data_IF_252141172090
#
_entry.id   IF_252141172090
#
_cell.length_a   1.000
_cell.length_b   1.000
_cell.length_c   1.000
_cell.angle_alpha   90.00
_cell.angle_beta   90.00
_cell.angle_gamma   90.00
#
_symmetry.space_group_name_H-M   'P 1'
#
loop_
_entity.id
_entity.type
_entity.pdbx_description
1 polymer ?
#
# COMPACT_ATOMS: atom_id res chain seq x y z
N UNK A 1 7.50 27.34 1.89
CA UNK A 1 8.56 26.67 1.08
C UNK A 1 8.68 25.80 0.42
N UNK A 2 8.76 25.70 -1.02
CA UNK A 2 9.40 24.15 -1.21
C UNK A 2 10.50 23.76 -0.97
N UNK A 3 10.68 22.85 -0.26
CA UNK A 3 11.67 22.23 0.57
C UNK A 3 12.48 21.49 -0.76
N UNK A 4 13.90 22.45 -1.10
CA UNK A 4 14.78 21.99 -2.18
C UNK A 4 15.24 20.94 -0.94
N UNK A 5 15.09 19.98 -1.35
CA UNK A 5 16.20 18.45 -0.95
C UNK A 5 17.48 18.21 -2.00
N UNK A 6 18.31 18.47 -1.45
CA UNK A 6 19.77 17.82 -1.81
C UNK A 6 19.26 16.31 -2.02
N UNK A 7 18.93 15.20 -2.71
CA UNK A 7 18.96 14.27 -3.11
C UNK A 7 20.44 13.24 -3.28
N UNK A 8 21.16 12.95 -2.84
CA UNK A 8 22.68 12.12 -2.90
C UNK A 8 22.14 10.73 -2.96
N UNK A 9 22.31 9.71 -3.52
CA UNK A 9 22.35 8.18 -3.58
C UNK A 9 24.11 7.45 -3.83
N UNK A 10 23.94 6.29 -2.93
CA UNK A 10 25.26 5.62 -3.26
C UNK A 10 25.00 4.66 -4.43
N UNK A 11 24.69 5.14 -5.46
CA UNK A 11 24.14 4.16 -6.69
C UNK A 11 25.83 3.19 -7.06
N UNK A 12 25.91 2.04 -7.84
CA UNK A 12 26.87 1.34 -8.22
C UNK A 12 26.88 1.37 -9.45
N UNK A 13 27.99 1.47 -10.29
CA UNK A 13 28.53 1.61 -11.60
C UNK A 13 26.95 1.37 -12.36
N UNK A 14 26.48 0.22 -12.08
CA UNK A 14 25.19 -0.12 -12.89
C UNK A 14 23.98 0.19 -12.68
N UNK A 15 23.51 0.57 -11.28
CA UNK A 15 22.58 1.60 -11.08
C UNK A 15 22.60 2.85 -11.72
N UNK A 16 23.83 3.49 -11.85
CA UNK A 16 24.07 4.87 -12.14
C UNK A 16 24.16 4.82 -13.91
N UNK A 17 24.34 4.05 -14.62
CA UNK A 17 23.86 3.88 -15.69
C UNK A 17 22.45 3.47 -16.16
N UNK A 18 21.67 2.59 -15.19
CA UNK A 18 20.33 2.70 -15.56
C UNK A 18 19.56 3.77 -15.28
N UNK A 19 20.16 4.81 -14.51
CA UNK A 19 19.89 5.74 -14.08
C UNK A 19 19.54 7.01 -14.95
N UNK A 20 20.67 6.76 -15.60
CA UNK A 20 20.54 7.74 -16.90
C UNK A 20 19.14 7.89 -17.76
N UNK A 21 18.71 7.31 -18.02
CA UNK A 21 17.53 6.82 -18.77
C UNK A 21 16.24 6.74 -17.64
N UNK A 22 16.79 7.50 -16.55
CA UNK A 22 15.25 7.12 -16.09
C UNK A 22 14.26 8.58 -16.05
N UNK A 23 13.00 7.96 -16.07
CA UNK A 23 12.14 9.05 -15.81
C UNK A 23 11.52 9.88 -14.41
N UNK A 24 11.40 10.88 -14.29
CA UNK A 24 10.79 11.47 -13.20
C UNK A 24 9.01 11.08 -12.88
N UNK A 25 8.75 10.52 -11.88
CA UNK A 25 7.65 9.95 -12.06
C UNK A 25 6.72 10.61 -10.60
N UNK A 26 7.44 11.17 -9.93
CA UNK A 26 7.22 12.00 -8.45
C UNK A 26 7.74 11.92 -7.55
N UNK A 27 7.17 13.00 -6.73
CA UNK A 27 8.02 13.14 -5.39
C UNK A 27 7.04 13.29 -3.70
N UNK A 28 7.22 12.15 -2.75
CA UNK A 28 6.75 12.45 -1.65
C UNK A 28 7.50 12.83 -0.62
N UNK A 29 6.49 12.41 0.75
CA UNK A 29 7.56 12.80 1.77
C UNK A 29 9.19 12.61 2.41
N UNK A 30 9.34 11.51 2.11
CA UNK A 30 10.29 11.19 1.88
C UNK A 30 11.50 10.11 1.19
N UNK A 31 10.98 10.83 -0.43
CA UNK A 31 11.85 10.65 -1.10
C UNK A 31 11.46 10.88 -2.40
N UNK A 32 11.87 10.95 -3.63
CA UNK A 32 11.88 10.65 -4.71
C UNK A 32 11.96 9.66 -5.95
N UNK A 33 10.86 9.26 -6.49
CA UNK A 33 10.38 8.43 -7.43
C UNK A 33 10.77 8.60 -8.71
N UNK A 34 11.71 7.98 -9.55
CA UNK A 34 12.30 7.13 -10.67
C UNK A 34 11.52 6.39 -11.34
N UNK A 35 11.14 6.07 -12.87
CA UNK A 35 10.85 5.39 -13.36
C UNK A 35 12.07 4.46 -14.02
N UNK A 36 12.84 3.27 -14.47
CA UNK A 36 13.45 3.25 -14.73
C UNK A 36 13.25 2.13 -16.37
N UNK A 37 14.16 1.94 -16.75
CA UNK A 37 13.81 0.54 -18.00
C UNK A 37 13.46 -0.90 -17.44
N UNK A 38 12.85 -1.39 -18.45
CA UNK A 38 12.52 -2.64 -17.97
C UNK A 38 11.19 -2.96 -16.60
N UNK A 39 10.58 -2.23 -16.59
CA UNK A 39 8.84 -1.93 -15.92
C UNK A 39 9.62 -1.91 -14.06
N UNK A 40 10.47 -1.29 -13.85
CA UNK A 40 11.48 -1.06 -13.01
C UNK A 40 11.48 0.56 -12.42
N UNK A 41 11.00 0.96 -10.72
CA UNK A 41 11.12 2.02 -10.23
C UNK A 41 12.14 2.17 -9.09
N UNK A 42 12.90 3.23 -8.93
CA UNK A 42 14.02 3.51 -8.33
C UNK A 42 13.70 4.65 -7.13
N UNK A 43 13.31 4.54 -5.92
CA UNK A 43 12.66 5.50 -4.85
C UNK A 43 14.28 6.11 -4.24
N UNK A 44 14.24 7.01 -4.33
CA UNK A 44 15.47 7.65 -3.70
C UNK A 44 14.59 8.46 -2.22
N UNK A 45 15.64 8.12 -0.89
CA UNK A 45 15.58 8.42 0.32
C UNK A 45 16.48 9.88 0.72
N UNK A 46 15.31 10.99 1.77
CA UNK A 46 16.16 11.28 2.23
C UNK A 46 16.95 11.18 3.50
N UNK A 47 16.29 9.87 3.93
CA UNK A 47 17.03 9.19 5.36
C UNK A 47 17.13 7.80 5.23
N UNK A 48 18.60 7.73 5.24
CA UNK A 48 19.05 6.04 5.02
C UNK A 48 18.05 5.02 6.23
N UNK A 49 17.70 5.44 7.63
CA UNK A 49 16.56 4.85 8.75
C UNK A 49 15.12 4.70 7.61
N UNK A 50 14.66 5.47 6.72
CA UNK A 50 13.30 5.33 6.12
C UNK A 50 13.15 4.49 4.96
N UNK A 51 14.81 4.53 4.16
CA UNK A 51 15.17 3.44 3.04
C UNK A 51 15.08 2.21 3.71
N UNK A 52 16.08 1.90 4.66
CA UNK A 52 16.03 0.80 5.10
C UNK A 52 15.09 -0.17 6.02
N UNK A 53 13.91 0.87 6.78
CA UNK A 53 12.36 0.48 7.32
C UNK A 53 11.42 -0.04 6.26
N UNK A 54 12.03 0.88 4.77
CA UNK A 54 10.77 0.80 4.12
C UNK A 54 11.27 -0.58 3.17
N UNK A 55 12.67 -0.61 2.71
CA UNK A 55 13.36 -1.50 2.40
C UNK A 55 13.04 -2.93 2.64
N UNK A 56 13.49 -3.06 4.21
CA UNK A 56 13.06 -4.23 4.80
C UNK A 56 11.60 -4.73 4.82
N UNK A 57 10.99 -4.39 4.64
CA UNK A 57 9.51 -4.43 4.49
C UNK A 57 9.34 -5.50 3.54
N UNK A 58 9.85 -4.42 2.02
CA UNK A 58 9.47 -5.06 0.34
C UNK A 58 10.16 -6.44 0.61
N UNK A 59 11.92 -6.56 1.04
CA UNK A 59 12.55 -7.57 1.17
C UNK A 59 12.04 -8.68 1.91
N UNK A 60 11.55 -8.78 3.10
CA UNK A 60 10.23 -9.19 3.32
C UNK A 60 9.30 -9.79 2.73
N UNK A 61 8.72 -9.23 1.97
CA UNK A 61 7.38 -9.27 1.30
C UNK A 61 7.78 -10.01 -0.10
N UNK A 62 8.76 -9.89 -0.54
CA UNK A 62 9.21 -10.80 -1.92
C UNK A 62 8.94 -12.11 -1.98
N UNK A 63 8.50 -11.93 -3.49
CA UNK A 63 7.57 -13.45 -3.43
C UNK A 63 5.89 -13.48 -3.30
N UNK A 64 5.50 -12.69 -2.14
CA UNK A 64 4.17 -12.38 -2.56
C UNK A 64 3.83 -11.74 -3.61
N UNK A 65 2.55 -11.86 -4.61
CA UNK A 65 2.00 -11.39 -5.33
C UNK A 65 1.27 -9.99 -5.31
N UNK A 66 1.33 -9.75 -4.16
CA UNK A 66 0.44 -8.19 -3.88
C UNK A 66 1.72 -7.16 -2.94
N UNK A 67 3.20 -7.39 -3.91
CA UNK A 67 3.75 -6.14 -3.51
C UNK A 67 5.32 -6.43 -4.55
N UNK A 68 5.42 -5.19 -4.54
CA UNK A 68 6.44 -5.16 -5.78
C UNK A 68 7.69 -5.78 -5.12
N UNK A 69 8.36 -6.47 -6.00
CA UNK A 69 9.47 -7.42 -5.95
C UNK A 69 10.70 -6.19 -6.13
N UNK A 70 11.31 -6.33 -4.72
CA UNK A 70 12.81 -5.96 -4.49
C UNK A 70 13.51 -6.18 -5.14
N UNK A 71 14.39 -5.50 -6.27
CA UNK A 71 15.80 -5.78 -6.53
C UNK A 71 16.50 -5.62 -5.95
N UNK A 72 16.71 -4.65 -4.95
CA UNK A 72 18.31 -3.81 -5.36
C UNK A 72 17.65 -3.02 -3.70
N UNK A 73 18.28 -2.78 -2.64
CA UNK A 73 18.47 -1.87 -1.75
C UNK A 73 19.97 -0.99 -1.62
N UNK A 74 20.20 0.34 -2.20
CA UNK A 74 21.22 0.94 -1.55
C UNK A 74 21.05 2.15 0.14
N UNK A 75 22.45 2.72 0.23
CA UNK A 75 22.07 3.14 1.47
C UNK A 75 21.48 4.34 1.56
N UNK A 76 20.66 4.82 0.43
CA UNK A 76 19.75 5.81 0.24
C UNK A 76 18.61 5.84 -1.20
N UNK A 77 18.55 4.47 -1.40
CA UNK A 77 17.57 4.00 -2.75
C UNK A 77 17.00 2.74 -2.42
N UNK A 78 16.01 2.47 -3.12
CA UNK A 78 15.56 0.90 -3.51
C UNK A 78 15.10 0.89 -4.43
N UNK A 79 15.08 -0.28 -5.54
CA UNK A 79 14.90 -0.37 -6.95
C UNK A 79 13.86 -1.71 -6.58
N UNK A 80 12.67 -1.33 -7.44
CA UNK A 80 11.74 -2.56 -7.43
C UNK A 80 10.86 -2.62 -8.84
N UNK A 81 9.71 -3.70 -8.74
CA UNK A 81 8.97 -3.73 -9.75
C UNK A 81 8.25 -2.04 -9.70
N UNK A 82 8.07 -1.29 -11.18
CA UNK A 82 6.66 -0.48 -11.22
C UNK A 82 5.69 -0.70 -10.87
N UNK A 83 4.71 0.01 -10.14
CA UNK A 83 3.42 -0.33 -10.04
C UNK A 83 2.52 0.54 -11.08
N UNK A 84 1.84 -0.55 -11.73
CA UNK A 84 1.06 -0.10 -11.84
C UNK A 84 -0.79 0.12 -11.67
N UNK A 85 -1.59 0.98 -12.56
CA UNK A 85 -2.87 0.90 -12.10
C UNK A 85 -3.06 2.18 -11.17
N UNK A 86 -4.17 2.01 -10.87
CA UNK A 86 -4.51 3.30 -9.91
C UNK A 86 -5.57 2.92 -8.38
N UNK A 87 -5.16 4.28 -7.83
CA UNK A 87 -5.84 4.05 -6.25
C UNK A 87 -6.77 3.24 -6.11
N UNK A 88 -7.06 2.19 -4.87
CA UNK A 88 -8.19 1.39 -4.64
C UNK A 88 -9.17 2.82 -4.51
N UNK A 89 -9.11 4.06 -4.06
CA UNK A 89 -10.27 4.48 -3.91
C UNK A 89 -10.49 5.24 -5.00
N UNK A 90 -10.22 5.71 -5.58
CA UNK A 90 -10.26 6.32 -7.05
C UNK A 90 -10.69 5.01 -8.37
N UNK A 91 -10.65 3.77 -8.46
CA UNK A 91 -10.66 2.81 -8.84
C UNK A 91 -12.13 2.29 -8.90
N UNK A 92 -12.69 2.37 -7.29
CA UNK A 92 -14.06 2.10 -7.56
C UNK A 92 -14.57 3.21 -7.21
N UNK A 93 -14.49 4.70 -7.11
CA UNK A 93 -15.32 5.91 -7.29
C UNK A 93 -15.61 5.64 -9.55
N UNK A 94 -14.66 5.37 -10.14
CA UNK A 94 -14.70 5.35 -11.48
C UNK A 94 -15.40 4.23 -11.87
N UNK A 95 -14.87 2.93 -11.58
CA UNK A 95 -15.82 1.66 -12.18
C UNK A 95 -16.72 0.64 -10.69
N UNK A 96 -16.62 1.25 -9.91
CA UNK A 96 -17.94 0.17 -9.05
C UNK A 96 -16.67 -0.51 -8.26
N UNK A 97 -17.19 -1.28 -7.14
CA UNK A 97 -17.09 -2.17 -6.27
C UNK A 97 -17.40 -3.70 -6.35
N UNK A 98 -16.69 -4.06 -7.61
CA UNK A 98 -17.14 -5.45 -7.67
C UNK A 98 -16.66 -6.96 -6.92
N UNK A 99 -17.60 -7.91 -6.79
CA UNK A 99 -17.41 -9.56 -5.82
C UNK A 99 -16.16 -9.67 -5.97
N UNK A 100 -15.60 -9.44 -7.53
CA UNK A 100 -13.90 -9.79 -7.40
C UNK A 100 -12.79 -9.42 -6.69
N UNK A 101 -13.19 -7.43 -7.05
CA UNK A 101 -12.60 -6.91 -6.22
C UNK A 101 -12.19 -7.39 -4.53
N UNK A 102 -13.61 -7.31 -4.17
CA UNK A 102 -13.66 -7.78 -2.73
C UNK A 102 -13.21 -8.95 -2.11
N UNK A 103 -13.13 -9.79 -3.21
CA UNK A 103 -12.24 -11.30 -3.11
C UNK A 103 -10.50 -11.11 -2.87
N UNK A 104 -10.40 -10.26 -3.73
CA UNK A 104 -8.79 -10.34 -4.00
C UNK A 104 -8.38 -9.68 -2.75
N UNK A 105 -9.18 -8.29 -2.01
CA UNK A 105 -9.13 -7.61 -1.02
C UNK A 105 -9.00 -8.09 0.43
N UNK A 106 -10.19 -9.38 0.27
CA UNK A 106 -10.03 -10.43 1.74
C UNK A 106 -8.72 -11.11 1.38
N UNK A 107 -8.70 -11.96 0.06
CA UNK A 107 -7.16 -12.90 0.33
C UNK A 107 -6.12 -12.17 0.56
N UNK A 108 -5.99 -10.21 0.20
CA UNK A 108 -4.86 -9.81 0.55
C UNK A 108 -4.51 -9.45 2.35
N UNK A 109 -5.76 -9.52 2.61
CA UNK A 109 -6.14 -9.19 4.08
C UNK A 109 -5.75 -10.59 4.63
N UNK A 110 -5.49 -12.03 4.16
CA UNK A 110 -5.33 -13.17 4.45
C UNK A 110 -3.71 -13.26 4.23
N UNK A 111 -3.16 -12.81 3.01
CA UNK A 111 -1.76 -12.60 2.92
C UNK A 111 -0.76 -11.83 3.68
N UNK A 112 -1.88 -10.98 4.26
CA UNK A 112 -0.75 -9.90 5.61
C UNK A 112 -0.99 -10.84 7.03
N UNK A 113 -1.99 -11.97 7.37
CA UNK A 113 -1.32 -13.12 8.07
C UNK A 113 -0.13 -13.71 8.11
N UNK A 114 -0.46 -14.52 6.96
CA UNK A 114 0.81 -15.55 5.91
C UNK A 114 2.27 -14.97 6.24
N UNK A 115 2.27 -13.57 5.95
CA UNK A 115 3.55 -12.69 6.16
C UNK A 115 3.78 -12.39 7.28
N UNK A 116 3.16 -12.98 8.40
CA UNK A 116 3.41 -12.57 9.94
C UNK A 116 3.07 -11.03 10.45
N UNK A 117 1.94 -10.53 9.42
CA UNK A 117 2.37 -8.91 9.52
C UNK A 117 1.50 -8.95 11.13
N UNK A 118 2.01 -7.91 11.93
CA UNK A 118 1.27 -7.43 13.09
C UNK A 118 -0.05 -6.24 13.13
N UNK A 119 -0.13 -5.76 11.45
CA UNK A 119 -0.89 -5.13 11.52
C UNK A 119 -1.56 -5.25 10.31
N UNK A 120 -2.95 -5.89 10.37
CA UNK A 120 -3.99 -6.40 9.39
C UNK A 120 -4.66 -5.64 8.66
N UNK A 121 -3.95 -4.01 8.34
CA UNK A 121 -4.36 -3.18 7.90
C UNK A 121 -3.97 -1.92 6.95
N UNK A 122 -4.56 -1.77 5.86
CA UNK A 122 -4.30 -0.52 4.80
C UNK A 122 -5.15 0.45 4.41
N UNK A 123 -4.50 1.07 3.77
CA UNK A 123 -5.56 2.40 3.75
C UNK A 123 -5.73 2.01 1.90
N UNK A 124 -6.76 2.40 1.58
CA UNK A 124 -7.09 2.87 0.27
C UNK A 124 -6.00 3.38 -0.71
N UNK A 125 -5.51 4.45 -0.01
CA UNK A 125 -4.25 5.32 -0.91
C UNK A 125 -2.99 4.38 -1.28
N UNK A 126 -2.79 3.39 -0.35
CA UNK A 126 -1.73 2.48 -0.30
C UNK A 126 -1.74 1.40 -1.22
N UNK A 127 -3.06 1.24 -1.63
CA UNK A 127 -3.37 -0.15 -2.26
C UNK A 127 -3.42 0.56 -4.13
N UNK A 128 -2.93 -0.16 -4.86
CA UNK A 128 -3.17 0.15 -6.43
C UNK A 128 -4.05 -1.12 -7.08
N UNK A 129 -5.10 -0.90 -7.91
CA UNK A 129 -5.47 -1.97 -8.83
C UNK A 129 -5.30 -1.22 -10.13
N UNK A 130 -4.97 -2.44 -10.82
CA UNK A 130 -4.54 -2.38 -11.90
C UNK A 130 -6.38 -2.70 -13.14
N UNK A 131 -6.18 -3.40 -14.25
CA UNK A 131 -7.50 -3.31 -14.79
C UNK A 131 -8.10 -4.39 -14.76
N UNK A 132 -7.28 -5.47 -14.34
CA UNK A 132 -7.82 -7.00 -13.92
C UNK A 132 -7.99 -6.93 -12.59
N UNK A 133 -8.39 -5.65 -11.94
CA UNK A 133 -8.41 -6.39 -10.54
C UNK A 133 -7.26 -7.05 -10.02
N UNK A 134 -6.27 -6.84 -10.03
CA UNK A 134 -4.81 -7.42 -9.40
C UNK A 134 -4.80 -6.02 -8.28
N UNK A 135 -4.36 -6.83 -6.99
CA UNK A 135 -3.78 -5.44 -6.37
C UNK A 135 -2.74 -5.41 -5.86
N UNK A 136 -1.65 -3.90 -5.89
CA UNK A 136 -0.51 -3.90 -5.70
C UNK A 136 0.01 -2.95 -4.48
N UNK A 137 0.54 -3.38 -3.40
CA UNK A 137 0.52 -2.28 -2.18
C UNK A 137 1.92 -1.80 -2.35
N UNK A 138 2.32 -0.21 -2.12
CA UNK A 138 3.19 0.28 -1.99
C UNK A 138 3.77 0.83 -0.95
N UNK A 139 3.46 0.66 0.24
CA UNK A 139 3.97 1.49 1.21
C UNK A 139 3.05 0.54 2.64
N UNK A 140 3.33 -0.20 2.67
CA UNK A 140 2.91 -1.30 4.49
C UNK A 140 3.65 -0.85 5.84
N UNK A 141 3.05 0.44 5.59
CA UNK A 141 3.94 1.21 6.87
C UNK A 141 4.08 0.76 8.39
N UNK A 142 4.71 0.14 8.99
CA UNK A 142 4.54 -0.36 10.48
C UNK A 142 4.01 -1.66 10.37
N UNK A 143 4.02 -2.43 9.24
CA UNK A 143 3.64 -3.72 9.27
C UNK A 143 3.73 -4.62 10.31
N UNK A 144 4.98 -4.73 10.65
CA UNK A 144 5.07 -5.55 11.39
C UNK A 144 5.60 -5.29 13.22
N UNK A 145 5.43 -4.06 13.63
CA UNK A 145 5.67 -3.52 14.67
C UNK A 145 4.29 -3.02 14.98
N UNK A 146 3.54 -2.80 14.40
CA UNK A 146 1.88 -1.94 14.73
C UNK A 146 1.02 -2.96 15.56
N UNK A 147 0.10 -3.33 16.22
CA UNK A 147 -0.29 -4.87 16.69
C UNK A 147 -2.08 -3.90 16.48
N UNK A 148 -2.59 -4.31 14.87
CA UNK A 148 -4.42 -4.44 14.37
C UNK A 148 -4.81 -5.46 13.96
N UNK A 149 -5.43 -6.09 14.18
CA UNK A 149 -6.29 -7.17 14.08
C UNK A 149 -7.31 -7.43 12.95
N UNK A 150 -7.92 -6.04 12.83
CA UNK A 150 -8.83 -5.73 11.68
C UNK A 150 -8.48 -4.67 10.52
N UNK A 151 -8.85 -4.30 9.34
CA UNK A 151 -8.68 -3.97 8.63
C UNK A 151 -9.75 -2.28 8.62
N UNK A 152 -9.16 -1.58 9.51
CA UNK A 152 -10.07 0.12 10.54
C UNK A 152 -9.69 0.74 9.09
N UNK A 153 -8.50 1.20 9.06
CA UNK A 153 -8.26 1.80 7.59
C UNK A 153 -8.73 2.01 6.53
N UNK A 154 -8.39 0.70 6.11
CA UNK A 154 -9.22 0.14 4.80
C UNK A 154 -10.76 0.79 4.75
N UNK A 155 -11.74 0.15 5.55
CA UNK A 155 -13.04 0.06 6.03
C UNK A 155 -13.23 2.01 6.31
N UNK A 156 -12.62 2.72 7.10
CA UNK A 156 -12.73 3.89 6.68
C UNK A 156 -12.52 4.71 5.46
N UNK A 157 -11.57 3.91 4.68
CA UNK A 157 -11.24 4.33 3.31
C UNK A 157 -12.55 3.69 2.15
N UNK A 158 -13.19 2.94 2.52
CA UNK A 158 -14.28 2.44 1.69
C UNK A 158 -16.41 3.02 2.26
N UNK A 159 -15.97 3.32 3.83
CA UNK A 159 -17.02 4.18 4.22
C UNK A 159 -17.06 5.85 3.14
N UNK A 160 -15.75 6.49 3.14
CA UNK A 160 -15.46 7.39 2.69
C UNK A 160 -15.98 7.31 1.00
N UNK A 161 -15.85 5.65 0.17
CA UNK A 161 -16.15 6.29 -1.04
C UNK A 161 -18.09 5.67 -1.21
N UNK A 162 -18.30 5.65 -0.21
CA UNK A 162 -19.94 4.88 0.16
C UNK A 162 -20.28 3.80 0.15
N UNK A 163 -19.25 2.90 -0.03
CA UNK A 163 -19.62 0.95 -0.34
C UNK A 163 -18.77 0.34 0.96
N UNK A 164 -19.20 0.74 1.70
CA UNK A 164 -18.79 0.05 3.32
C UNK A 164 -19.97 -1.11 3.10
N UNK A 165 -21.08 -1.20 3.39
CA UNK A 165 -22.07 -2.22 3.47
C UNK A 165 -22.08 -2.74 2.23
N UNK A 166 -21.92 -2.83 0.89
CA UNK A 166 -21.55 -3.79 0.22
C UNK A 166 -20.36 -4.64 0.10
N UNK A 167 -19.48 -3.56 0.45
CA UNK A 167 -18.08 -4.50 1.31
C UNK A 167 -18.36 -6.03 1.84
N UNK A 168 -19.27 -5.07 3.18
CA UNK A 168 -19.50 -6.13 4.25
C UNK A 168 -20.57 -7.13 3.77
N UNK A 169 -21.43 -7.32 2.96
CA UNK A 169 -22.37 -8.01 2.47
C UNK A 169 -21.78 -9.16 1.17
N UNK A 170 -20.88 -8.68 0.89
CA UNK A 170 -19.94 -9.49 0.01
C UNK A 170 -18.75 -10.65 0.34
N UNK A 171 -18.47 -9.99 1.78
CA UNK A 171 -17.44 -10.60 2.56
C UNK A 171 -18.28 -11.48 3.82
N UNK A 172 -19.45 -11.75 3.41
CA UNK A 172 -20.47 -12.32 4.51
C UNK A 172 -20.67 -13.49 3.71
N UNK A 173 -20.68 -12.90 2.11
CA UNK A 173 -20.78 -14.82 1.37
C UNK A 173 -19.44 -15.21 1.10
N UNK A 174 -18.35 -14.69 1.17
CA UNK A 174 -17.15 -15.27 1.45
C UNK A 174 -16.63 -15.94 2.79
N UNK A 175 -17.00 -15.33 4.07
CA UNK A 175 -16.75 -15.53 5.27
C UNK A 175 -17.28 -14.81 7.03
N UNK A 176 -18.92 -15.13 7.01
CA UNK A 176 -20.12 -14.85 7.63
C UNK A 176 -19.14 -14.29 8.80
N UNK A 177 -18.39 -14.92 9.77
CA UNK A 177 -17.58 -14.90 10.96
C UNK A 177 -16.93 -13.69 10.94
N UNK A 178 -16.16 -13.78 9.81
CA UNK A 178 -15.10 -12.50 9.84
C UNK A 178 -16.06 -10.95 9.29
N UNK A 179 -17.20 -11.18 8.74
CA UNK A 179 -17.90 -9.88 8.16
C UNK A 179 -18.50 -9.67 9.80
N UNK A 180 -19.15 -10.69 10.22
CA UNK A 180 -19.61 -10.21 11.25
C UNK A 180 -18.54 -9.53 12.71
N UNK A 181 -17.14 -10.14 12.69
CA UNK A 181 -16.41 -9.82 13.82
C UNK A 181 -15.90 -8.35 13.45
N UNK A 182 -15.47 -8.03 12.07
CA UNK A 182 -15.26 -6.77 11.57
C UNK A 182 -15.79 -5.47 11.38
N UNK A 183 -16.80 -6.23 11.38
CA UNK A 183 -18.37 -4.69 11.62
C UNK A 183 -18.18 -4.35 12.85
N UNK A 184 -18.86 -5.64 13.42
CA UNK A 184 -18.65 -5.15 15.12
C UNK A 184 -17.75 -4.42 15.71
N UNK A 185 -16.14 -4.73 15.27
CA UNK A 185 -15.10 -3.85 15.66
C UNK A 185 -15.18 -3.07 14.84
N UNK A 186 -15.30 -2.10 13.90
CA UNK A 186 -15.43 -1.43 12.93
C UNK A 186 -16.85 -0.24 13.60
N UNK A 187 -17.63 -0.67 13.78
CA UNK A 187 -18.50 0.04 14.70
C UNK A 187 -17.85 1.01 16.20
N UNK A 188 -17.37 -0.47 17.07
CA UNK A 188 -16.95 0.35 18.30
C UNK A 188 -15.81 1.09 17.97
N UNK A 189 -15.16 1.01 16.71
CA UNK A 189 -14.11 2.48 16.65
C UNK A 189 -14.53 3.25 16.22
N UNK A 190 -15.85 3.53 15.43
CA UNK A 190 -16.58 4.66 14.96
C UNK A 190 -16.34 5.36 16.19
N UNK A 191 -17.78 4.49 17.58
CA UNK A 191 -18.40 5.11 18.58
C UNK A 191 -17.25 5.68 19.48
N UNK A 192 -16.07 5.02 19.13
CA UNK A 192 -15.17 5.38 20.47
C UNK A 192 -14.41 6.41 19.94
N UNK A 193 -15.01 7.02 18.91
CA UNK A 193 -13.86 8.17 18.12
C UNK A 193 -14.92 9.36 18.46
N UNK A 194 -15.95 9.63 18.48
CA UNK A 194 -17.10 11.15 18.43
C UNK A 194 -16.79 11.71 17.38
N UNK A 195 -17.34 11.38 16.34
CA UNK A 195 -17.18 11.43 14.85
C UNK A 195 -16.33 12.90 14.64
N UNK A 196 -15.00 12.86 14.30
CA UNK A 196 -15.01 13.27 12.48
C UNK A 196 -14.15 12.57 11.72
N UNK A 197 -15.17 11.70 11.11
CA UNK A 197 -14.47 10.78 9.90
C UNK A 197 -13.95 11.67 8.91
N UNK A 198 -13.84 12.99 9.03
CA UNK A 198 -13.37 13.96 7.85
C UNK A 198 -11.99 14.05 7.81
N UNK A 199 -11.28 14.26 9.24
CA UNK A 199 -10.00 14.98 8.95
C UNK A 199 -8.68 14.41 9.37
N UNK A 200 -8.38 13.31 8.73
CA UNK A 200 -7.63 12.35 9.13
C UNK A 200 -6.83 11.83 7.68
N UNK A 201 -5.64 12.76 7.06
CA UNK A 201 -5.23 12.74 5.58
C UNK A 201 -3.72 12.14 6.04
#
# INVERSE_FOLDING_TARGET
MKKNFAYSADFDEYTEKLFREAKYLGEGNNGVVYELPNKKAIKIFLRKKVCNDEGSILAKTNGSKYFPYMYKRGKFYVIRDLVDGIRLDKHIKENGLSERLVRNIYELLLEFKRLKFKKLDIRCKDVYVSEDEKLMIIDPKKAYTRKVDYPRHLMKGLCKVGVLDEFFECIKKIDAKKAASWELKFRRYCGAKNLSILDDD
#
